data_IF_668886810610
#
_entry.id   IF_668886810610
#
_cell.length_a   1.000
_cell.length_b   1.000
_cell.length_c   1.000
_cell.angle_alpha   90.00
_cell.angle_beta   90.00
_cell.angle_gamma   90.00
#
_symmetry.space_group_name_H-M   'P 1'
#
loop_
_entity.id
_entity.type
_entity.pdbx_description
1 polymer ?
#
# COMPACT_ATOMS: atom_id res chain seq x y z
N UNK A 1 -35.98 51.77 93.49
CA UNK A 1 -34.97 53.13 92.77
C UNK A 1 -34.64 51.77 91.79
N UNK A 2 -35.06 52.31 90.64
CA UNK A 2 -34.77 53.54 89.56
C UNK A 2 -33.37 53.44 89.11
N UNK A 3 -33.46 53.50 87.55
CA UNK A 3 -33.98 53.48 86.49
C UNK A 3 -33.26 52.46 85.38
N UNK A 4 -34.29 52.14 84.18
CA UNK A 4 -33.76 52.04 83.06
C UNK A 4 -32.44 52.44 82.04
N UNK A 5 -31.85 51.77 80.89
CA UNK A 5 -32.32 52.49 79.69
C UNK A 5 -31.45 51.24 79.13
N UNK A 6 -32.28 51.34 78.17
CA UNK A 6 -32.65 50.81 76.79
C UNK A 6 -31.50 50.09 75.36
N UNK A 7 -32.05 49.50 74.87
CA UNK A 7 -30.90 49.41 73.88
C UNK A 7 -29.77 48.82 72.98
N UNK A 8 -30.03 47.63 72.56
CA UNK A 8 -30.50 46.81 71.22
C UNK A 8 -29.35 46.42 70.43
N UNK A 9 -29.29 45.57 69.41
CA UNK A 9 -28.39 44.62 68.83
C UNK A 9 -27.30 44.75 68.15
N UNK A 10 -25.76 44.18 67.94
CA UNK A 10 -24.90 44.24 67.15
C UNK A 10 -24.68 42.66 66.53
N UNK A 11 -24.73 42.34 65.34
CA UNK A 11 -24.72 41.64 64.40
C UNK A 11 -23.48 40.94 64.30
N UNK A 12 -23.69 39.42 63.89
CA UNK A 12 -22.26 38.89 63.86
C UNK A 12 -21.42 39.06 62.81
N UNK A 13 -20.02 39.58 62.73
CA UNK A 13 -19.48 40.33 61.87
C UNK A 13 -18.49 38.80 61.19
N UNK A 14 -19.58 38.52 60.37
CA UNK A 14 -19.00 36.97 59.85
C UNK A 14 -17.27 38.04 58.40
N UNK A 15 -16.26 37.77 59.34
CA UNK A 15 -15.40 38.20 58.39
C UNK A 15 -14.42 36.83 58.26
N UNK A 16 -15.43 36.12 57.24
CA UNK A 16 -14.94 34.92 56.72
C UNK A 16 -15.19 34.02 55.26
N UNK A 17 -14.95 35.32 54.71
CA UNK A 17 -14.48 34.75 53.24
C UNK A 17 -13.95 35.41 52.20
N UNK A 18 -13.00 34.97 51.69
CA UNK A 18 -12.28 35.92 50.67
C UNK A 18 -10.43 36.84 50.94
N UNK A 19 -9.76 35.90 51.72
CA UNK A 19 -8.39 35.79 51.07
C UNK A 19 -8.15 35.21 49.98
N UNK A 20 -9.05 35.95 48.90
CA UNK A 20 -8.52 35.67 47.34
C UNK A 20 -6.90 36.00 47.47
N UNK A 21 -6.56 34.11 47.33
CA UNK A 21 -4.82 33.73 47.44
C UNK A 21 -3.95 35.02 46.36
N UNK A 22 -3.67 35.98 46.91
CA UNK A 22 -2.87 36.93 46.39
C UNK A 22 -1.71 36.02 45.56
N UNK A 23 -1.75 35.45 44.81
CA UNK A 23 -0.76 34.89 43.88
C UNK A 23 0.23 35.69 43.42
N UNK A 24 1.96 35.65 43.76
CA UNK A 24 2.55 36.46 44.09
C UNK A 24 3.05 36.71 42.32
N UNK A 25 3.30 38.36 41.95
CA UNK A 25 3.04 38.48 40.54
C UNK A 25 4.63 37.59 40.04
N UNK A 26 5.60 37.16 40.74
CA UNK A 26 6.34 36.21 40.30
C UNK A 26 5.73 34.57 39.98
N UNK A 27 5.28 34.46 40.61
CA UNK A 27 4.22 33.15 40.05
C UNK A 27 2.97 32.78 38.43
N UNK A 28 2.65 34.22 38.61
CA UNK A 28 1.97 34.77 37.43
C UNK A 28 2.89 34.82 36.23
N UNK A 29 4.21 35.20 35.68
CA UNK A 29 5.06 35.61 35.18
C UNK A 29 5.74 34.03 34.98
N UNK A 30 5.94 33.01 36.05
CA UNK A 30 5.91 31.66 35.50
C UNK A 30 5.09 31.24 34.76
N UNK A 31 3.95 31.31 35.18
CA UNK A 31 2.65 30.96 34.60
C UNK A 31 2.26 31.07 33.40
N UNK A 32 2.91 32.63 32.97
CA UNK A 32 2.76 32.86 31.48
C UNK A 32 3.54 32.54 30.71
N UNK A 33 5.13 32.54 31.16
CA UNK A 33 6.26 31.42 30.50
C UNK A 33 5.84 30.36 30.28
N UNK A 34 5.60 29.42 31.01
CA UNK A 34 4.91 27.80 30.97
C UNK A 34 3.81 27.93 29.61
N UNK A 35 3.02 28.99 29.66
CA UNK A 35 1.66 29.06 28.89
C UNK A 35 2.23 29.14 27.38
N UNK A 36 2.60 29.83 27.31
CA UNK A 36 3.47 30.41 26.21
C UNK A 36 4.27 29.43 25.59
N UNK A 37 5.24 28.40 26.29
CA UNK A 37 6.37 27.56 25.72
C UNK A 37 5.40 26.20 25.53
N UNK A 38 4.19 25.63 26.53
CA UNK A 38 3.50 24.86 25.83
C UNK A 38 2.69 25.05 24.35
N UNK A 39 2.06 26.66 24.32
CA UNK A 39 1.80 27.08 23.21
C UNK A 39 2.42 26.49 21.98
N UNK A 40 3.57 26.85 22.15
CA UNK A 40 4.88 26.98 21.63
C UNK A 40 5.24 25.33 20.45
N UNK A 41 5.68 24.64 21.75
CA UNK A 41 5.90 23.45 22.01
C UNK A 41 4.53 22.20 20.80
N UNK A 42 3.41 22.85 21.54
CA UNK A 42 2.11 22.06 20.45
C UNK A 42 2.53 22.58 19.23
N UNK A 43 2.66 23.78 18.44
CA UNK A 43 2.29 24.46 17.48
C UNK A 43 3.92 23.98 16.55
N UNK A 44 4.58 23.64 17.03
CA UNK A 44 5.55 23.61 16.39
C UNK A 44 5.34 21.49 16.45
N UNK A 45 4.97 21.03 17.29
CA UNK A 45 4.75 19.41 17.16
C UNK A 45 4.43 19.36 16.22
N UNK A 46 2.93 20.21 15.55
CA UNK A 46 1.69 19.73 14.93
C UNK A 46 2.83 20.74 13.30
N UNK A 47 3.51 21.74 13.31
CA UNK A 47 4.06 21.77 11.93
C UNK A 47 5.37 20.59 11.45
N UNK A 48 6.05 20.12 12.62
CA UNK A 48 7.01 19.07 12.23
C UNK A 48 6.36 17.83 11.27
N UNK A 49 5.04 17.57 11.64
CA UNK A 49 4.33 16.47 11.49
C UNK A 49 3.45 16.27 10.31
N UNK A 50 3.15 18.04 9.50
CA UNK A 50 2.42 18.22 8.28
C UNK A 50 3.35 17.79 7.39
N UNK A 51 4.70 18.59 7.66
CA UNK A 51 5.88 18.61 6.27
C UNK A 51 6.31 17.03 6.52
N UNK A 52 6.74 15.75 7.54
CA UNK A 52 6.70 14.84 6.56
C UNK A 52 5.78 14.39 6.00
N UNK A 53 4.49 14.77 6.26
CA UNK A 53 3.17 13.86 5.07
C UNK A 53 3.34 14.84 3.85
N UNK A 54 3.83 15.53 4.02
CA UNK A 54 3.91 16.57 2.00
C UNK A 54 5.37 16.18 1.43
N UNK A 55 6.46 15.48 2.21
CA UNK A 55 7.51 15.02 1.46
C UNK A 55 7.51 13.56 1.41
N UNK A 56 6.41 12.69 1.70
CA UNK A 56 6.28 11.20 1.46
C UNK A 56 5.56 11.30 0.66
N UNK A 57 4.19 12.26 0.33
CA UNK A 57 3.37 12.53 -0.81
C UNK A 57 4.01 12.92 -2.27
N UNK A 58 5.09 13.89 -2.06
CA UNK A 58 5.87 14.42 -2.65
C UNK A 58 6.61 12.78 -3.80
N UNK A 59 6.93 12.38 -2.78
CA UNK A 59 7.74 11.38 -3.33
C UNK A 59 7.14 10.42 -3.31
N UNK A 60 6.20 9.41 -3.07
CA UNK A 60 5.65 8.61 -3.60
C UNK A 60 4.97 9.22 -5.42
N UNK A 61 4.50 10.50 -5.55
CA UNK A 61 3.98 10.98 -6.57
C UNK A 61 5.03 10.95 -7.56
N UNK A 62 6.57 11.25 -6.90
CA UNK A 62 7.95 11.29 -8.46
C UNK A 62 8.04 10.16 -8.07
N UNK A 63 8.18 8.57 -7.33
CA UNK A 63 8.17 7.72 -7.81
C UNK A 63 6.78 6.97 -8.99
N UNK A 64 5.84 7.30 -8.46
CA UNK A 64 4.72 6.87 -9.36
C UNK A 64 4.92 7.77 -11.27
N UNK A 65 5.45 9.03 -11.40
CA UNK A 65 5.71 9.45 -12.59
C UNK A 65 7.02 8.82 -13.31
N UNK A 66 7.99 8.28 -12.20
CA UNK A 66 9.17 7.55 -12.96
C UNK A 66 8.59 6.46 -13.38
N UNK A 67 8.29 5.63 -12.87
CA UNK A 67 7.33 4.40 -12.86
C UNK A 67 6.47 4.47 -14.38
N UNK A 68 5.63 5.17 -14.76
CA UNK A 68 4.84 5.64 -15.56
C UNK A 68 5.52 6.17 -16.76
N UNK A 69 6.45 6.90 -17.16
CA UNK A 69 7.31 7.23 -17.65
C UNK A 69 7.72 6.05 -18.39
N UNK A 70 8.84 4.98 -17.81
CA UNK A 70 9.00 3.89 -18.17
C UNK A 70 8.54 3.02 -18.86
N UNK A 71 7.28 2.91 -18.36
CA UNK A 71 6.01 1.97 -19.07
C UNK A 71 5.62 3.07 -20.48
N UNK A 72 5.62 4.07 -20.40
CA UNK A 72 5.17 5.07 -21.76
C UNK A 72 6.39 4.69 -22.86
N UNK A 73 7.56 4.66 -21.93
CA UNK A 73 8.89 4.53 -22.66
C UNK A 73 8.84 2.96 -23.81
N UNK A 74 8.82 1.92 -22.70
CA UNK A 74 8.05 0.64 -23.46
C UNK A 74 7.19 0.33 -24.20
N UNK A 75 5.97 1.10 -24.05
CA UNK A 75 4.99 1.12 -24.74
C UNK A 75 5.51 1.97 -26.52
N UNK A 76 5.53 3.14 -26.60
CA UNK A 76 6.48 3.08 -27.47
C UNK A 76 7.15 2.64 -28.28
N UNK A 77 8.14 1.97 -27.26
CA UNK A 77 9.37 1.00 -28.68
C UNK A 77 8.03 0.04 -28.95
N UNK A 78 7.20 -0.37 -28.19
CA UNK A 78 6.54 -1.40 -28.74
C UNK A 78 5.37 -1.34 -29.98
N UNK A 79 4.79 -0.18 -29.91
CA UNK A 79 3.88 -0.03 -31.25
C UNK A 79 4.77 0.29 -32.12
N UNK A 80 6.12 1.37 -31.92
CA UNK A 80 6.95 1.67 -33.00
C UNK A 80 7.20 0.04 -34.40
N UNK A 81 7.81 -0.67 -32.88
CA UNK A 81 7.89 -1.89 -33.61
C UNK A 81 7.05 -2.46 -34.26
N UNK A 82 5.56 -2.68 -33.70
CA UNK A 82 4.17 -3.34 -34.65
C UNK A 82 4.25 -2.37 -35.61
N UNK A 83 4.55 -1.25 -35.85
CA UNK A 83 4.15 -0.22 -36.54
C UNK A 83 5.32 -0.65 -38.04
N UNK A 84 6.32 -1.44 -37.99
CA UNK A 84 8.14 -1.35 -38.61
C UNK A 84 7.55 -2.10 -39.37
N UNK A 85 8.34 -2.65 -40.88
CA UNK A 85 8.15 -3.43 -42.07
C UNK A 85 8.91 -4.61 -41.59
N UNK A 86 9.64 -4.40 -40.20
CA UNK A 86 10.32 -5.44 -39.70
C UNK A 86 9.47 -6.13 -38.85
N UNK A 87 8.21 -5.63 -38.37
CA UNK A 87 7.36 -6.62 -37.72
C UNK A 87 6.41 -7.37 -38.96
N UNK A 88 6.14 -6.89 -39.85
CA UNK A 88 5.53 -7.14 -41.20
C UNK A 88 6.13 -8.67 -41.87
N UNK A 89 7.44 -8.04 -41.61
CA UNK A 89 8.32 -9.27 -42.43
C UNK A 89 8.23 -10.18 -41.79
N UNK A 90 7.81 -10.16 -40.52
CA UNK A 90 8.24 -11.38 -38.99
C UNK A 90 7.09 -11.56 -38.83
N UNK A 91 5.76 -11.49 -39.28
CA UNK A 91 4.54 -11.77 -39.25
C UNK A 91 4.27 -12.44 -40.56
N UNK A 92 4.83 -12.54 -41.83
CA UNK A 92 5.45 -12.73 -42.84
C UNK A 92 5.45 -14.21 -43.08
N UNK A 93 6.21 -14.35 -42.38
CA UNK A 93 7.54 -15.72 -41.91
C UNK A 93 6.36 -16.53 -41.17
N UNK A 94 6.38 -15.94 -40.15
CA UNK A 94 5.43 -16.80 -38.73
C UNK A 94 4.11 -17.51 -39.04
N UNK A 95 3.20 -16.21 -39.64
CA UNK A 95 1.48 -16.33 -39.44
C UNK A 95 1.34 -16.37 -40.44
N UNK A 96 2.16 -15.84 -41.65
CA UNK A 96 1.65 -15.75 -43.11
C UNK A 96 2.13 -16.72 -43.65
N UNK A 97 3.00 -17.27 -43.33
CA UNK A 97 3.76 -18.46 -44.36
C UNK A 97 4.17 -17.52 -45.54
N UNK A 98 4.34 -16.72 -45.94
CA UNK A 98 5.15 -15.99 -46.79
C UNK A 98 6.65 -15.73 -47.12
N UNK A 99 7.08 -16.17 -48.51
CA UNK A 99 8.47 -15.84 -48.02
C UNK A 99 8.73 -14.67 -49.24
N UNK A 100 10.02 -13.94 -49.20
CA UNK A 100 10.90 -13.22 -50.30
C UNK A 100 11.08 -13.97 -51.32
N UNK A 101 11.26 -13.28 -52.63
CA UNK A 101 12.16 -13.90 -53.61
C UNK A 101 13.14 -14.27 -53.35
N UNK A 102 13.63 -15.46 -53.47
CA UNK A 102 14.47 -16.20 -53.41
C UNK A 102 14.71 -16.64 -52.50
N UNK A 103 13.63 -16.55 -51.50
CA UNK A 103 13.46 -17.50 -50.25
C UNK A 103 13.03 -19.05 -50.36
N UNK A 104 13.15 -19.97 -49.51
CA UNK A 104 12.28 -21.54 -49.68
C UNK A 104 12.22 -21.68 -48.77
N UNK A 105 11.04 -22.24 -48.62
CA UNK A 105 10.13 -22.55 -47.57
C UNK A 105 10.34 -24.39 -47.26
N UNK A 106 10.85 -24.16 -46.27
CA UNK A 106 11.74 -25.49 -45.46
C UNK A 106 10.23 -26.49 -44.64
N UNK A 107 9.36 -27.44 -45.15
CA UNK A 107 7.98 -27.79 -44.12
C UNK A 107 8.97 -29.16 -43.46
N UNK A 108 9.61 -29.01 -42.18
CA UNK A 108 9.80 -30.28 -41.83
C UNK A 108 8.63 -31.47 -41.47
N UNK A 109 8.94 -32.37 -42.12
CA UNK A 109 7.88 -33.51 -42.15
C UNK A 109 8.03 -34.52 -41.12
N UNK A 110 7.50 -34.70 -39.91
CA UNK A 110 7.43 -35.63 -38.91
C UNK A 110 7.63 -36.72 -39.16
N UNK A 111 8.96 -37.65 -38.95
CA UNK A 111 9.27 -39.07 -39.36
C UNK A 111 7.64 -39.85 -38.79
N UNK A 112 6.80 -40.39 -39.70
CA UNK A 112 5.24 -41.27 -38.97
C UNK A 112 6.08 -42.67 -38.76
N UNK A 113 7.62 -42.68 -38.82
CA UNK A 113 8.07 -43.89 -38.65
C UNK A 113 8.96 -44.07 -37.84
N UNK A 114 8.25 -44.96 -36.46
CA UNK A 114 9.33 -45.01 -35.61
C UNK A 114 10.65 -45.76 -36.09
N UNK A 115 11.93 -45.18 -36.53
CA UNK A 115 12.78 -44.96 -36.00
C UNK A 115 12.77 -45.67 -34.52
N UNK A 116 12.51 -46.50 -34.29
CA UNK A 116 13.14 -47.22 -33.22
C UNK A 116 14.76 -46.96 -32.92
N UNK A 117 15.15 -45.85 -32.31
CA UNK A 117 16.46 -45.57 -31.68
C UNK A 117 16.35 -46.56 -30.72
N UNK A 118 16.48 -47.69 -31.11
CA UNK A 118 17.30 -48.13 -29.66
C UNK A 118 18.72 -47.43 -28.67
N UNK A 119 17.55 -46.62 -27.79
CA UNK A 119 18.63 -46.12 -26.72
C UNK A 119 18.16 -47.17 -26.01
N UNK A 120 18.95 -47.89 -25.52
CA UNK A 120 19.06 -49.30 -24.98
C UNK A 120 19.40 -48.30 -23.60
N UNK A 121 18.75 -47.52 -22.80
CA UNK A 121 18.03 -46.58 -21.78
C UNK A 121 17.16 -47.11 -21.78
N UNK A 122 17.46 -48.76 -20.61
CA UNK A 122 16.19 -48.67 -19.74
C UNK A 122 16.26 -47.47 -18.68
N UNK A 123 15.84 -46.67 -18.44
CA UNK A 123 15.06 -45.81 -17.38
C UNK A 123 13.98 -46.72 -17.07
N UNK A 124 13.69 -47.24 -16.12
CA UNK A 124 12.71 -47.70 -15.30
C UNK A 124 11.98 -46.64 -15.45
N UNK A 125 11.00 -45.93 -16.69
CA UNK A 125 9.77 -45.37 -16.35
C UNK A 125 8.67 -45.74 -15.18
N UNK A 126 9.25 -45.39 -13.98
CA UNK A 126 8.29 -45.47 -13.15
C UNK A 126 7.15 -44.36 -13.47
N UNK A 127 5.81 -44.67 -13.89
CA UNK A 127 5.39 -43.85 -14.18
C UNK A 127 4.43 -43.85 -12.20
N UNK A 128 5.38 -42.35 -12.42
CA UNK A 128 4.60 -41.85 -11.16
C UNK A 128 3.75 -40.99 -11.91
N UNK A 129 2.73 -41.26 -11.71
CA UNK A 129 1.06 -40.86 -12.05
C UNK A 129 1.46 -39.61 -10.78
N UNK A 130 1.72 -38.62 -11.35
CA UNK A 130 1.44 -37.10 -10.50
C UNK A 130 0.27 -36.33 -10.84
N UNK A 131 -0.49 -36.82 -11.22
CA UNK A 131 -1.71 -36.75 -11.69
C UNK A 131 -2.40 -36.38 -10.25
N UNK A 132 -1.57 -35.20 -9.79
CA UNK A 132 -2.69 -35.11 -8.25
C UNK A 132 -3.82 -34.34 -8.59
N UNK A 133 -4.79 -35.22 -8.04
CA UNK A 133 -6.14 -34.73 -8.27
C UNK A 133 -6.59 -33.58 -8.62
N UNK A 134 -6.67 -32.80 -9.49
CA UNK A 134 -7.44 -31.70 -9.63
C UNK A 134 -8.31 -31.20 -8.52
N UNK A 135 -8.39 -30.29 -7.82
CA UNK A 135 -9.16 -30.22 -7.05
C UNK A 135 -10.69 -29.56 -7.87
N UNK A 136 -12.26 -30.34 -7.81
CA UNK A 136 -12.92 -30.28 -8.89
C UNK A 136 -13.49 -28.85 -8.46
N UNK A 137 -13.50 -27.48 -9.28
CA UNK A 137 -14.28 -26.04 -9.25
C UNK A 137 -14.57 -25.72 -7.91
N UNK A 138 -15.62 -26.43 -7.32
CA UNK A 138 -16.65 -26.64 -5.88
C UNK A 138 -15.52 -26.40 -4.74
N UNK A 139 -14.78 -27.44 -5.10
CA UNK A 139 -13.55 -27.42 -3.78
C UNK A 139 -12.83 -26.01 -3.88
N UNK A 140 -12.50 -25.68 -4.91
CA UNK A 140 -11.67 -24.27 -5.04
C UNK A 140 -12.37 -23.31 -4.10
N UNK A 141 -14.11 -23.29 -4.90
CA UNK A 141 -14.93 -21.99 -4.18
C UNK A 141 -15.22 -22.50 -2.63
N UNK A 142 -15.32 -24.01 -2.19
CA UNK A 142 -15.19 -23.85 -0.67
C UNK A 142 -14.14 -23.61 0.03
N UNK A 143 -13.05 -23.66 0.09
CA UNK A 143 -11.65 -23.33 0.27
C UNK A 143 -11.25 -21.56 0.25
N UNK A 144 -11.85 -21.01 -0.31
CA UNK A 144 -11.98 -19.39 -0.50
C UNK A 144 -12.83 -18.67 0.48
N UNK A 145 -14.11 -19.77 0.94
CA UNK A 145 -15.24 -19.19 1.85
C UNK A 145 -14.81 -19.84 3.15
N UNK A 146 -14.52 -21.07 3.44
CA UNK A 146 -14.41 -22.12 4.65
C UNK A 146 -13.54 -22.37 4.58
N UNK A 147 -13.03 -22.29 6.04
CA UNK A 147 -11.63 -23.40 6.64
C UNK A 147 -11.80 -24.40 7.04
N UNK A 148 -12.81 -25.43 6.27
CA UNK A 148 -12.85 -26.65 6.69
C UNK A 148 -13.23 -27.47 5.30
N UNK A 149 -13.35 -28.83 5.35
CA UNK A 149 -13.51 -29.93 4.26
C UNK A 149 -14.96 -29.87 3.37
N UNK A 150 -14.87 -29.55 2.18
CA UNK A 150 -16.24 -29.61 1.60
C UNK A 150 -16.70 -31.04 1.93
N UNK A 151 -18.37 -30.80 2.21
CA UNK A 151 -18.97 -32.27 2.42
C UNK A 151 -18.82 -32.99 0.98
N UNK A 152 -18.87 -34.24 1.31
CA UNK A 152 -18.47 -34.98 0.15
C UNK A 152 -20.02 -35.94 -0.34
#
# INVERSE_FOLDING_TARGET
MSTETRQQPQQPTRDAKRRARQLSSTQVMFAVIIAIGLMLAINFSTRILADRDLQTIKKTVEDEIEDLRQEQADLISERDFAQSDSYVALWARSEGRMVREGEILVVPVPLSSALEIQTDQSFLQVEAETSLPRPENYQLWWSLFFDSEPPQ
#
